data_IF_931661172516
#
_entry.id   IF_931661172516
#
_cell.length_a   1.000
_cell.length_b   1.000
_cell.length_c   1.000
_cell.angle_alpha   90.00
_cell.angle_beta   90.00
_cell.angle_gamma   90.00
#
_symmetry.space_group_name_H-M   'P 1'
#
loop_
_entity.id
_entity.type
_entity.pdbx_description
1 polymer ?
#
# COMPACT_ATOMS: atom_id res chain seq x y z
N UNK A 1 -49.55 -35.13 -44.98
CA UNK A 1 -49.94 -34.73 -43.99
C UNK A 1 -48.03 -34.58 -43.13
N UNK A 2 -48.07 -32.69 -43.07
CA UNK A 2 -46.87 -32.89 -42.62
C UNK A 2 -47.05 -32.11 -41.24
N UNK A 3 -45.92 -32.80 -40.52
CA UNK A 3 -46.25 -32.75 -38.90
C UNK A 3 -44.83 -31.32 -38.57
N UNK A 4 -45.47 -30.45 -38.12
CA UNK A 4 -44.41 -29.65 -37.69
C UNK A 4 -43.80 -29.80 -36.63
N UNK A 5 -42.54 -29.81 -36.46
CA UNK A 5 -41.58 -29.89 -35.19
C UNK A 5 -42.16 -28.24 -34.93
N UNK A 6 -41.51 -28.68 -33.46
CA UNK A 6 -41.96 -27.60 -32.17
C UNK A 6 -40.22 -27.15 -32.26
N UNK A 7 -39.69 -25.97 -32.45
CA UNK A 7 -38.45 -25.90 -31.62
C UNK A 7 -38.73 -25.52 -30.43
N UNK A 8 -38.06 -25.75 -29.68
CA UNK A 8 -38.17 -25.67 -27.99
C UNK A 8 -37.10 -25.18 -27.71
N UNK A 9 -37.37 -23.50 -28.23
CA UNK A 9 -36.24 -22.18 -27.61
C UNK A 9 -35.61 -22.79 -25.99
N UNK A 10 -34.88 -22.88 -26.58
CA UNK A 10 -33.67 -22.74 -24.65
C UNK A 10 -33.94 -21.69 -24.07
N UNK A 11 -34.07 -21.26 -22.88
CA UNK A 11 -33.63 -20.01 -22.27
C UNK A 11 -32.69 -19.91 -22.58
N UNK A 12 -32.29 -18.57 -22.68
CA UNK A 12 -31.22 -17.94 -22.89
C UNK A 12 -30.19 -18.18 -21.55
N UNK A 13 -29.42 -18.86 -21.25
CA UNK A 13 -28.50 -18.95 -19.82
C UNK A 13 -28.03 -17.49 -19.76
N UNK A 14 -28.87 -17.25 -18.77
CA UNK A 14 -27.89 -15.42 -17.59
C UNK A 14 -26.87 -15.69 -17.14
N UNK A 15 -25.41 -15.13 -17.73
CA UNK A 15 -24.05 -15.32 -17.87
C UNK A 15 -23.83 -15.33 -15.60
N UNK A 16 -23.99 -16.33 -15.61
CA UNK A 16 -23.98 -16.78 -13.62
C UNK A 16 -22.27 -16.42 -13.74
N UNK A 17 -22.07 -15.03 -12.71
CA UNK A 17 -20.76 -15.07 -12.99
C UNK A 17 -20.33 -16.21 -11.79
N UNK A 18 -18.90 -16.18 -12.81
CA UNK A 18 -18.12 -17.45 -12.42
C UNK A 18 -18.08 -17.36 -10.49
N UNK A 19 -17.80 -18.46 -10.12
CA UNK A 19 -17.58 -18.89 -8.59
C UNK A 19 -16.24 -18.11 -8.31
N UNK A 20 -15.57 -18.30 -9.10
CA UNK A 20 -14.23 -17.66 -8.95
C UNK A 20 -14.04 -15.67 -9.30
N UNK A 21 -14.76 -15.82 -10.08
CA UNK A 21 -14.85 -14.09 -10.02
C UNK A 21 -15.81 -13.22 -8.88
N UNK A 22 -16.90 -14.17 -8.34
CA UNK A 22 -17.28 -13.70 -7.46
C UNK A 22 -16.09 -13.36 -6.03
N UNK A 23 -15.34 -14.59 -5.83
CA UNK A 23 -14.31 -14.75 -5.12
C UNK A 23 -13.70 -13.91 -5.08
N UNK A 24 -13.10 -13.47 -5.92
CA UNK A 24 -11.69 -12.48 -6.61
C UNK A 24 -12.38 -10.92 -6.39
N UNK A 25 -13.65 -10.85 -6.26
CA UNK A 25 -14.10 -9.44 -5.84
C UNK A 25 -14.20 -9.42 -4.50
N UNK A 26 -14.60 -10.08 -3.75
CA UNK A 26 -14.73 -10.35 -2.25
C UNK A 26 -13.32 -9.66 -1.90
N UNK A 27 -12.51 -10.77 -2.16
CA UNK A 27 -11.19 -10.52 -1.60
C UNK A 27 -10.34 -9.25 -2.04
N UNK A 28 -10.76 -8.69 -3.38
CA UNK A 28 -10.13 -7.09 -3.87
C UNK A 28 -11.12 -6.47 -3.06
N UNK A 29 -12.36 -5.93 -2.89
CA UNK A 29 -13.10 -5.41 -2.05
C UNK A 29 -12.75 -5.64 -0.28
N UNK A 30 -12.84 -6.60 0.20
CA UNK A 30 -11.66 -6.92 1.17
C UNK A 30 -10.73 -5.77 1.49
N UNK A 31 -9.39 -6.18 0.45
CA UNK A 31 -8.46 -4.97 0.45
C UNK A 31 -8.85 -3.68 0.92
N UNK A 32 -9.53 -3.20 -0.58
CA UNK A 32 -9.57 -2.15 -0.84
C UNK A 32 -10.67 -1.48 0.75
N UNK A 33 -11.58 -1.77 1.69
CA UNK A 33 -11.90 -1.45 2.45
C UNK A 33 -10.92 -1.79 3.71
N UNK A 34 -9.96 -2.38 4.02
CA UNK A 34 -8.78 -2.70 4.82
C UNK A 34 -7.85 -0.98 4.37
N UNK A 35 -7.68 -0.42 3.61
CA UNK A 35 -6.64 0.37 3.31
C UNK A 35 -7.10 1.86 2.83
N UNK A 36 -8.75 1.38 2.61
CA UNK A 36 -9.55 2.78 1.53
C UNK A 36 -8.90 4.34 2.55
N UNK A 37 -8.88 4.44 3.47
CA UNK A 37 -8.79 5.44 4.54
C UNK A 37 -7.31 5.86 4.98
N UNK A 38 -6.07 5.10 4.60
CA UNK A 38 -5.11 5.29 4.55
C UNK A 38 -4.17 5.97 3.91
N UNK A 39 -4.44 6.44 2.69
CA UNK A 39 -3.93 7.22 1.77
C UNK A 39 -5.32 8.67 1.38
N UNK A 40 -6.39 8.08 1.49
CA UNK A 40 -7.66 8.91 1.29
C UNK A 40 -7.50 10.64 2.12
N UNK A 41 -6.80 10.41 3.53
CA UNK A 41 -7.12 11.84 4.22
C UNK A 41 -5.83 12.66 3.68
N UNK A 42 -4.68 11.97 2.62
CA UNK A 42 -3.89 12.96 1.71
C UNK A 42 -4.38 14.01 0.81
N UNK A 43 -5.69 13.96 -0.04
CA UNK A 43 -6.42 14.36 -0.71
C UNK A 43 -6.99 15.68 0.09
N UNK A 44 -7.33 15.49 1.64
CA UNK A 44 -8.10 16.44 2.18
C UNK A 44 -6.82 17.16 2.97
N UNK A 45 -5.46 17.14 2.90
CA UNK A 45 -4.38 17.41 3.68
C UNK A 45 -4.42 18.73 4.07
N UNK A 46 -4.75 19.96 2.61
CA UNK A 46 -4.61 21.15 2.77
C UNK A 46 -5.78 21.96 3.40
N UNK A 47 -6.85 20.97 3.53
CA UNK A 47 -8.32 21.57 3.98
C UNK A 47 -7.77 21.31 6.00
N UNK A 48 -7.14 20.18 6.46
CA UNK A 48 -7.28 19.73 7.30
C UNK A 48 -5.69 20.71 8.32
N UNK A 49 -4.86 20.95 7.22
CA UNK A 49 -3.89 21.89 7.91
C UNK A 49 -4.61 23.14 8.59
N UNK A 50 -5.15 23.55 7.47
CA UNK A 50 -5.81 24.86 7.70
C UNK A 50 -6.92 25.29 8.89
N UNK A 51 -7.85 23.73 9.21
CA UNK A 51 -8.92 23.60 9.87
C UNK A 51 -7.55 23.18 11.29
N UNK A 52 -6.70 23.10 11.28
CA UNK A 52 -6.04 22.36 12.85
C UNK A 52 -5.13 23.79 13.18
N UNK A 53 -4.87 25.08 11.83
CA UNK A 53 -3.88 26.08 11.76
C UNK A 53 -2.44 25.83 12.14
N UNK A 54 -2.03 24.59 11.72
CA UNK A 54 -0.91 23.85 11.44
C UNK A 54 -0.36 23.93 10.32
N UNK A 55 1.19 24.18 10.60
CA UNK A 55 1.97 23.87 9.08
C UNK A 55 2.09 22.94 8.30
N UNK A 56 2.14 22.92 7.03
CA UNK A 56 1.89 21.32 6.20
C UNK A 56 2.76 20.35 6.34
N UNK A 57 4.18 20.79 7.37
CA UNK A 57 5.25 19.84 7.82
C UNK A 57 4.12 18.93 8.86
N UNK A 58 3.98 19.40 9.90
CA UNK A 58 3.37 19.44 11.05
C UNK A 58 1.91 18.36 10.70
N UNK A 59 1.04 18.92 10.06
CA UNK A 59 -0.33 18.02 9.46
C UNK A 59 0.17 16.90 8.71
N UNK A 60 1.33 17.36 7.74
CA UNK A 60 1.75 16.18 6.89
C UNK A 60 2.56 14.73 7.94
N UNK A 61 2.88 15.20 8.80
CA UNK A 61 3.60 14.44 10.03
C UNK A 61 2.43 13.48 10.24
N UNK A 62 1.51 14.49 11.14
CA UNK A 62 0.04 13.63 11.72
C UNK A 62 -0.42 12.86 10.67
N UNK A 63 -0.98 13.29 9.08
CA UNK A 63 -1.53 12.20 8.60
C UNK A 63 -0.31 11.06 8.04
N UNK A 64 0.57 11.28 8.13
CA UNK A 64 1.40 9.68 7.89
C UNK A 64 1.81 9.15 8.99
N UNK A 65 1.51 9.80 10.22
CA UNK A 65 1.84 9.02 11.16
C UNK A 65 0.83 7.41 11.53
N UNK A 66 0.28 7.08 10.96
CA UNK A 66 -0.29 5.82 10.46
C UNK A 66 0.76 4.92 10.15
N UNK A 67 1.90 5.06 9.43
CA UNK A 67 2.63 4.51 8.85
C UNK A 67 3.76 3.89 10.21
N UNK A 68 3.76 5.00 10.87
CA UNK A 68 4.30 4.18 12.52
C UNK A 68 3.47 3.14 13.47
N UNK A 69 2.20 3.32 12.79
CA UNK A 69 1.02 2.48 13.29
C UNK A 69 1.60 0.45 12.50
N UNK A 70 1.76 0.84 11.10
CA UNK A 70 1.92 0.36 10.29
C UNK A 70 3.15 -1.02 10.54
N UNK A 71 4.54 -0.20 10.55
CA UNK A 71 5.88 -0.34 10.97
C UNK A 71 5.36 -1.38 11.92
N UNK A 72 4.68 -1.15 13.48
CA UNK A 72 4.75 -1.31 14.50
C UNK A 72 3.53 -2.58 14.70
N UNK A 73 2.82 -3.07 13.82
CA UNK A 73 1.87 -3.94 13.44
C UNK A 73 2.61 -4.86 12.46
N UNK A 74 3.34 -4.57 11.39
CA UNK A 74 4.27 -5.66 10.28
C UNK A 74 5.76 -6.46 11.61
N UNK A 75 6.12 -5.97 12.49
CA UNK A 75 6.81 -6.45 13.37
C UNK A 75 6.11 -7.20 14.31
N UNK A 76 4.83 -7.25 14.72
CA UNK A 76 4.28 -7.72 15.49
C UNK A 76 3.45 -8.60 15.19
N UNK A 77 2.93 -8.51 14.13
CA UNK A 77 2.08 -9.68 12.70
C UNK A 77 3.00 -10.83 12.29
N UNK A 78 4.72 -10.17 11.85
CA UNK A 78 5.68 -11.78 11.82
C UNK A 78 6.02 -11.82 12.87
N UNK A 79 6.14 -11.54 14.10
CA UNK A 79 6.48 -12.42 15.42
C UNK A 79 5.43 -13.38 15.58
N UNK A 80 4.10 -12.92 16.04
CA UNK A 80 2.82 -13.43 16.34
C UNK A 80 2.02 -14.02 15.88
N UNK A 81 1.94 -13.94 14.09
CA UNK A 81 1.50 -14.22 13.47
C UNK A 81 0.70 -15.99 13.85
N UNK A 82 1.71 -16.98 14.21
CA UNK A 82 1.54 -18.56 14.08
C UNK A 82 0.49 -18.60 15.33
N UNK A 83 0.41 -17.35 16.53
CA UNK A 83 -0.37 -17.45 17.60
C UNK A 83 -2.07 -17.11 17.62
N UNK A 84 -2.04 -16.51 16.47
CA UNK A 84 -2.99 -15.42 16.30
C UNK A 84 -3.79 -16.15 15.79
N UNK A 85 -5.58 -16.70 15.74
CA UNK A 85 -6.35 -17.38 14.84
C UNK A 85 -6.13 -16.20 13.97
N UNK A 86 -6.80 -16.34 12.66
CA UNK A 86 -6.45 -15.74 11.12
C UNK A 86 -8.10 -14.82 11.21
N UNK A 87 -8.62 -15.49 11.54
CA UNK A 87 -10.33 -15.22 11.22
C UNK A 87 -10.76 -13.61 12.47
N UNK A 88 -10.17 -14.12 13.37
CA UNK A 88 -10.48 -13.56 14.94
C UNK A 88 -9.65 -12.45 15.00
N UNK A 89 -7.93 -12.17 14.40
CA UNK A 89 -7.50 -11.39 14.20
C UNK A 89 -7.66 -10.53 13.23
N UNK A 90 -8.13 -10.73 12.26
CA UNK A 90 -8.78 -10.09 10.99
C UNK A 90 -9.81 -9.11 11.11
N UNK A 91 -11.33 -10.32 11.88
CA UNK A 91 -12.39 -9.25 12.62
C UNK A 91 -11.96 -8.25 13.26
N UNK A 92 -11.03 -8.66 14.53
CA UNK A 92 -10.90 -7.89 15.64
C UNK A 92 -10.30 -6.52 15.07
N UNK A 93 -9.36 -6.79 14.09
CA UNK A 93 -8.72 -5.78 13.38
C UNK A 93 -9.45 -4.32 12.85
N UNK A 94 -9.89 -5.18 11.84
CA UNK A 94 -10.98 -4.71 11.00
C UNK A 94 -12.06 -3.56 11.81
N UNK A 95 -12.58 -4.38 12.70
CA UNK A 95 -13.90 -3.43 13.97
C UNK A 95 -12.82 -2.37 14.56
N UNK A 96 -11.86 -3.12 15.15
CA UNK A 96 -11.17 -1.71 15.91
C UNK A 96 -10.72 -1.01 15.10
N UNK A 97 -10.68 -0.62 13.84
CA UNK A 97 -10.05 0.20 12.87
C UNK A 97 -10.97 1.13 12.72
N UNK A 98 -12.69 0.78 12.59
CA UNK A 98 -13.72 2.25 12.41
C UNK A 98 -13.56 2.91 13.83
N UNK A 99 -13.06 2.55 15.23
CA UNK A 99 -13.18 3.33 16.17
C UNK A 99 -12.24 4.85 15.95
N UNK A 100 -10.77 4.74 16.29
CA UNK A 100 -9.76 5.34 15.50
C UNK A 100 -10.33 6.27 14.17
N UNK A 101 -11.03 6.31 13.79
CA UNK A 101 -11.70 6.55 12.11
C UNK A 101 -12.64 6.92 12.52
N UNK A 102 -13.64 6.57 12.86
CA UNK A 102 -14.54 7.58 13.80
C UNK A 102 -14.13 8.84 14.82
N UNK A 103 -13.21 8.80 15.70
CA UNK A 103 -12.72 9.50 16.56
C UNK A 103 -12.14 10.55 15.67
N UNK A 104 -11.60 9.96 14.68
CA UNK A 104 -10.96 11.47 13.77
C UNK A 104 -11.91 12.47 13.73
N UNK A 105 -12.70 13.00 13.55
CA UNK A 105 -13.88 13.20 13.36
C UNK A 105 -14.10 14.71 14.34
N UNK A 106 -13.82 14.17 15.44
CA UNK A 106 -13.71 14.96 16.76
C UNK A 106 -12.25 14.96 17.20
N UNK A 107 -11.39 14.79 17.11
CA UNK A 107 -10.55 15.01 17.38
C UNK A 107 -9.99 16.65 18.08
N UNK A 108 -9.74 16.96 19.16
CA UNK A 108 -9.57 18.35 19.50
C UNK A 108 -8.25 18.93 19.23
N UNK A 109 -7.48 17.98 18.98
CA UNK A 109 -6.12 18.82 18.62
C UNK A 109 -5.34 17.57 18.34
N UNK A 110 -4.00 18.17 17.30
CA UNK A 110 -3.54 17.27 16.69
C UNK A 110 -2.77 16.28 17.13
N UNK A 111 -2.34 16.61 18.21
CA UNK A 111 -1.97 15.10 18.81
C UNK A 111 -2.74 13.89 18.93
N UNK A 112 -3.95 14.47 19.60
CA UNK A 112 -4.72 13.42 19.56
C UNK A 112 -4.88 12.77 17.81
N UNK A 113 -5.01 13.82 16.89
CA UNK A 113 -5.07 13.07 15.84
C UNK A 113 -3.89 12.53 15.11
N UNK A 114 -3.14 12.29 15.65
CA UNK A 114 -1.81 11.93 15.53
C UNK A 114 -1.67 10.45 15.95
N UNK A 115 -2.40 10.29 17.27
CA UNK A 115 -2.20 9.07 18.02
C UNK A 115 -3.63 7.94 17.20
N UNK A 116 -4.46 8.75 16.60
CA UNK A 116 -5.76 8.07 16.34
C UNK A 116 -4.90 7.20 14.63
N UNK A 117 -4.38 8.41 14.38
CA UNK A 117 -3.60 7.65 13.04
C UNK A 117 -2.13 6.65 12.98
N UNK A 118 -1.85 6.97 14.16
CA UNK A 118 -1.19 5.54 14.50
C UNK A 118 -2.05 4.23 14.53
N UNK A 119 -2.78 4.71 15.79
CA UNK A 119 -3.74 3.28 15.82
C UNK A 119 -4.43 2.87 14.88
N UNK A 120 -5.16 3.75 13.81
CA UNK A 120 -5.56 3.32 12.64
C UNK A 120 -4.91 2.46 11.92
N UNK A 121 -3.45 2.59 12.03
CA UNK A 121 -2.09 2.38 11.15
C UNK A 121 -1.81 0.91 11.69
N UNK A 122 -1.94 0.86 12.94
CA UNK A 122 -1.86 -0.48 13.66
C UNK A 122 -3.00 -1.59 13.31
N UNK A 123 -3.99 -1.45 13.28
CA UNK A 123 -5.27 -1.85 12.56
C UNK A 123 -5.22 -2.90 10.87
N UNK A 124 -5.24 -1.17 10.43
CA UNK A 124 -4.73 -2.14 8.67
C UNK A 124 -3.87 -2.43 8.80
N UNK A 125 -3.09 -2.44 9.08
CA UNK A 125 -1.37 -3.74 9.11
C UNK A 125 -1.66 -4.51 9.40
N UNK A 126 -2.38 -5.03 10.51
CA UNK A 126 -2.81 -6.26 11.03
C UNK A 126 -3.91 -7.06 10.58
N UNK A 127 -4.68 -5.97 10.23
CA UNK A 127 -5.75 -6.33 9.45
C UNK A 127 -5.51 -6.87 7.75
N UNK A 128 -4.25 -6.69 7.18
CA UNK A 128 -3.82 -6.63 5.95
C UNK A 128 -2.76 -7.65 5.76
N UNK A 129 -2.02 -7.83 6.82
CA UNK A 129 -0.88 -8.73 6.86
C UNK A 129 -1.71 -10.85 7.43
N UNK A 130 -2.60 -10.60 8.05
CA UNK A 130 -3.63 -11.55 8.45
C UNK A 130 -4.26 -12.21 7.68
N UNK A 131 -4.66 -11.18 6.85
CA UNK A 131 -5.42 -11.77 5.19
C UNK A 131 -4.66 -12.45 4.64
N UNK A 132 -3.55 -11.79 4.71
CA UNK A 132 -2.13 -12.20 3.08
C UNK A 132 -2.40 -13.58 3.57
N UNK A 133 -1.77 -14.11 5.39
CA UNK A 133 -1.67 -14.91 5.31
C UNK A 133 -2.55 -16.15 5.41
N UNK A 134 -4.22 -15.44 5.83
CA UNK A 134 -5.01 -16.28 5.30
C UNK A 134 -5.05 -16.83 3.88
N UNK A 135 -5.11 -16.12 3.14
CA UNK A 135 -4.72 -16.48 1.66
C UNK A 135 -3.91 -17.33 1.08
N UNK A 136 -2.88 -17.36 1.73
CA UNK A 136 -1.71 -18.16 1.58
C UNK A 136 -1.80 -19.90 2.25
N UNK A 137 -2.75 -19.79 2.97
CA UNK A 137 -2.92 -20.87 4.13
C UNK A 137 -4.55 -21.87 3.47
N UNK A 138 -5.44 -20.71 3.31
CA UNK A 138 -6.91 -21.38 2.77
C UNK A 138 -6.55 -21.64 1.26
N UNK A 139 -5.88 -21.10 0.12
CA UNK A 139 -5.86 -21.13 -0.90
C UNK A 139 -5.07 -22.40 -1.38
N UNK A 140 -5.49 -23.26 -2.48
CA UNK A 140 -4.85 -24.17 -3.20
C UNK A 140 -3.14 -22.97 -4.14
N UNK A 141 -2.19 -24.24 -4.00
CA UNK A 141 -1.26 -23.38 -5.16
C UNK A 141 -1.58 -22.60 -6.35
N UNK A 142 -2.66 -22.85 -7.44
CA UNK A 142 -3.03 -22.53 -8.45
C UNK A 142 -4.09 -21.49 -7.82
N UNK A 143 -4.75 -21.24 -6.75
CA UNK A 143 -5.72 -20.58 -6.68
C UNK A 143 -4.98 -19.12 -5.75
N UNK A 144 -4.01 -18.97 -5.29
CA UNK A 144 -3.05 -18.54 -4.45
C UNK A 144 -2.18 -17.29 -5.40
N UNK A 145 -2.02 -17.33 -6.25
CA UNK A 145 -1.78 -16.07 -7.17
C UNK A 145 -3.01 -15.49 -7.88
N UNK A 146 -3.89 -15.81 -8.03
CA UNK A 146 -5.13 -15.12 -8.19
C UNK A 146 -5.77 -14.18 -7.13
N UNK A 147 -5.86 -14.57 -5.79
CA UNK A 147 -6.08 -14.40 -4.90
C UNK A 147 -5.41 -13.43 -4.14
N UNK A 148 -4.23 -13.54 -4.36
CA UNK A 148 -2.97 -12.42 -3.75
C UNK A 148 -3.22 -11.23 -4.86
N UNK A 149 -3.53 -11.64 -5.96
CA UNK A 149 -3.51 -10.69 -7.13
C UNK A 149 -4.65 -9.65 -7.17
N UNK A 150 -5.93 -9.98 -6.81
CA UNK A 150 -7.06 -9.61 -6.34
C UNK A 150 -7.33 -8.79 -5.54
N UNK A 151 -6.34 -9.64 -4.42
CA UNK A 151 -5.95 -9.02 -3.28
C UNK A 151 -5.65 -7.18 -3.39
N UNK A 152 -4.09 -7.66 -4.04
CA UNK A 152 -3.12 -6.16 -4.17
C UNK A 152 -4.24 -5.66 -4.86
N UNK A 153 -4.45 -5.97 -5.80
CA UNK A 153 -5.50 -4.65 -6.95
C UNK A 153 -6.77 -3.98 -6.13
N UNK A 154 -6.75 -4.38 -4.94
CA UNK A 154 -8.39 -4.22 -4.40
C UNK A 154 -7.32 -3.05 -3.61
N UNK A 155 -6.05 -3.31 -2.95
CA UNK A 155 -5.38 -2.13 -2.64
C UNK A 155 -4.84 -1.12 -3.45
N UNK A 156 -4.02 -1.33 -4.50
CA UNK A 156 -3.81 -0.40 -5.26
C UNK A 156 -5.29 0.52 -5.56
N UNK A 157 -6.65 -0.04 -5.73
CA UNK A 157 -7.80 0.83 -6.36
C UNK A 157 -8.21 1.77 -4.78
N UNK A 158 -7.90 1.48 -3.84
CA UNK A 158 -7.95 2.23 -2.38
C UNK A 158 -7.09 3.36 -2.81
N UNK A 159 -5.72 3.11 -3.58
CA UNK A 159 -5.35 4.51 -3.46
C UNK A 159 -5.81 5.77 -3.94
N UNK A 160 -6.24 5.19 -5.36
CA UNK A 160 -7.35 6.03 -6.51
C UNK A 160 -8.57 6.69 -5.46
N UNK A 161 -9.37 5.43 -5.30
CA UNK A 161 -10.52 6.15 -4.71
C UNK A 161 -10.92 6.10 -3.51
N UNK A 162 -10.18 6.18 -2.78
CA UNK A 162 -10.31 6.18 -1.22
C UNK A 162 -10.06 8.22 -1.43
N UNK A 163 -8.65 8.23 -2.12
CA UNK A 163 -8.85 10.14 -2.37
C UNK A 163 -9.81 10.49 -3.07
N UNK A 164 -10.08 10.30 -4.30
CA UNK A 164 -11.73 10.63 -5.02
C UNK A 164 -12.87 11.15 -3.80
N UNK A 165 -13.22 9.86 -3.07
CA UNK A 165 -14.40 9.24 -2.21
C UNK A 165 -13.54 10.78 -0.93
N UNK A 166 -12.85 10.97 -0.65
CA UNK A 166 -12.07 11.82 0.55
C UNK A 166 -12.26 13.21 -0.28
N UNK A 167 -12.11 13.49 -1.34
CA UNK A 167 -12.15 15.02 -1.77
C UNK A 167 -13.70 14.84 -1.63
N UNK A 168 -14.49 14.45 -2.17
CA UNK A 168 -15.78 14.30 -2.42
C UNK A 168 -16.55 14.29 -1.42
N UNK A 169 -16.57 13.32 -0.27
CA UNK A 169 -16.87 13.36 1.17
C UNK A 169 -16.23 15.01 1.76
N UNK A 170 -15.47 15.58 1.91
CA UNK A 170 -14.96 16.58 2.39
C UNK A 170 -15.68 17.83 1.83
N UNK A 171 -16.06 17.80 0.68
CA UNK A 171 -16.49 18.86 -0.22
C UNK A 171 -18.26 18.80 0.31
N UNK A 172 -18.99 17.71 0.23
CA UNK A 172 -20.63 18.16 1.00
C UNK A 172 -20.70 17.40 2.11
N UNK A 173 -19.91 17.11 3.03
CA UNK A 173 -20.07 16.52 4.09
C UNK A 173 -19.13 17.22 5.38
N UNK A 174 -18.55 17.82 4.49
CA UNK A 174 -17.43 18.58 5.38
C UNK A 174 -16.23 17.51 5.88
N UNK A 175 -15.39 17.81 6.83
CA UNK A 175 -13.85 16.58 7.23
C UNK A 175 -14.35 16.05 8.34
N UNK A 176 -15.39 15.85 9.13
CA UNK A 176 -15.76 15.24 10.19
C UNK A 176 -16.98 13.89 9.58
N UNK A 177 -18.18 14.67 8.56
CA UNK A 177 -18.63 13.49 7.76
C UNK A 177 -18.17 12.84 6.89
N UNK A 178 -16.75 13.36 6.66
CA UNK A 178 -15.76 12.49 5.89
C UNK A 178 -15.30 11.47 6.99
N UNK A 179 -14.86 11.14 7.87
CA UNK A 179 -13.95 10.04 8.61
C UNK A 179 -15.36 9.72 9.14
N UNK A 180 -16.39 10.00 9.30
CA UNK A 180 -17.85 9.16 9.94
C UNK A 180 -17.84 8.00 8.76
N UNK A 181 -17.77 8.70 7.39
CA UNK A 181 -17.90 7.56 6.23
C UNK A 181 -17.27 6.45 5.95
N UNK A 182 -15.74 7.13 6.80
CA UNK A 182 -14.78 5.82 6.44
C UNK A 182 -15.07 4.79 7.56
N UNK A 183 -15.04 5.48 8.31
CA UNK A 183 -15.20 4.60 9.48
C UNK A 183 -16.74 3.74 9.39
N UNK A 184 -17.74 4.17 8.71
CA UNK A 184 -18.17 3.27 8.21
C UNK A 184 -18.35 2.12 7.39
N UNK A 185 -17.66 2.23 6.12
CA UNK A 185 -16.76 1.72 5.35
C UNK A 185 -15.88 0.52 6.17
N UNK A 186 -15.26 0.73 7.09
CA UNK A 186 -13.82 0.05 8.06
C UNK A 186 -14.90 -1.10 8.11
N UNK A 187 -15.81 -0.47 9.35
CA UNK A 187 -17.23 -1.60 9.27
C UNK A 187 -17.79 -2.70 8.44
N UNK A 188 -18.13 -2.11 7.29
CA UNK A 188 -18.75 -2.70 6.66
C UNK A 188 -17.72 -3.66 5.75
N UNK A 189 -16.49 -3.31 5.33
CA UNK A 189 -15.16 -4.25 5.93
C UNK A 189 -15.32 -5.33 6.29
N UNK A 190 -15.57 -5.13 7.57
CA UNK A 190 -15.68 -6.20 8.93
C UNK A 190 -16.56 -7.03 8.80
N UNK A 191 -18.00 -6.70 8.40
CA UNK A 191 -19.28 -7.46 7.96
C UNK A 191 -18.73 -7.98 6.84
N UNK A 192 -18.60 -7.63 5.56
CA UNK A 192 -18.41 -8.33 4.41
C UNK A 192 -16.87 -9.93 5.08
N UNK A 193 -15.96 -9.54 5.50
CA UNK A 193 -15.09 -10.10 6.25
C UNK A 193 -15.98 -11.33 6.83
N UNK A 194 -16.51 -11.05 8.02
CA UNK A 194 -17.43 -12.20 8.84
C UNK A 194 -18.06 -12.90 8.15
N UNK A 195 -18.63 -12.24 7.20
CA UNK A 195 -19.51 -13.52 6.22
C UNK A 195 -18.98 -14.09 5.04
N UNK A 196 -17.85 -13.66 4.57
CA UNK A 196 -16.91 -14.30 3.89
C UNK A 196 -16.00 -15.22 4.97
N UNK A 197 -15.59 -15.48 6.12
CA UNK A 197 -14.69 -16.08 7.01
C UNK A 197 -15.81 -16.83 7.58
N UNK A 198 -16.78 -17.08 7.01
CA UNK A 198 -17.60 -17.58 8.24
C UNK A 198 -17.87 -19.18 8.13
N UNK A 199 -17.86 -19.86 7.05
CA UNK A 199 -17.76 -21.29 6.80
C UNK A 199 -16.17 -22.00 6.57
N UNK A 200 -15.40 -21.02 6.97
CA UNK A 200 -14.24 -21.71 7.13
C UNK A 200 -13.86 -22.48 8.09
N UNK A 201 -13.13 -23.53 8.43
CA UNK A 201 -12.54 -24.33 9.48
C UNK A 201 -11.13 -23.52 10.66
N UNK A 202 -11.66 -23.61 11.61
CA UNK A 202 -10.23 -22.87 12.15
C UNK A 202 -8.90 -23.57 11.71
N UNK A 203 -7.96 -22.47 11.52
CA UNK A 203 -6.73 -22.80 10.67
C UNK A 203 -6.03 -22.99 12.79
N UNK A 204 -5.36 -24.12 12.33
CA UNK A 204 -4.71 -24.85 13.36
C UNK A 204 -3.01 -23.58 13.54
N UNK A 205 -3.18 -23.52 14.72
CA UNK A 205 -2.11 -22.75 15.01
C UNK A 205 -1.01 -23.16 15.12
N UNK A 206 0.09 -23.31 13.71
CA UNK A 206 1.02 -24.03 13.89
C UNK A 206 1.98 -23.40 14.75
N UNK A 207 2.62 -24.69 15.56
CA UNK A 207 3.40 -24.30 16.71
C UNK A 207 4.55 -24.24 15.82
N UNK A 208 5.45 -23.39 16.83
CA UNK A 208 6.48 -22.73 16.70
C UNK A 208 7.73 -23.53 16.28
N UNK A 209 8.36 -23.69 15.26
CA UNK A 209 9.30 -24.34 14.86
C UNK A 209 10.62 -23.72 15.90
N UNK A 210 11.31 -24.67 16.57
CA UNK A 210 11.79 -24.42 17.79
C UNK A 210 13.00 -23.66 17.35
N UNK A 211 13.23 -22.79 16.58
CA UNK A 211 14.00 -21.69 16.50
C UNK A 211 13.29 -19.72 16.72
N UNK A 212 14.44 -19.36 17.96
CA UNK A 212 13.95 -17.85 18.28
C UNK A 212 13.97 -17.01 17.10
N UNK A 213 12.51 -16.04 16.86
CA UNK A 213 12.56 -14.96 16.26
C UNK A 213 13.59 -14.53 15.60
N UNK A 214 14.91 -14.07 17.67
CA UNK A 214 15.49 -12.91 17.21
C UNK A 214 16.31 -13.63 16.62
N UNK A 215 17.11 -14.79 16.63
CA UNK A 215 17.65 -15.77 15.50
C UNK A 215 17.93 -16.06 14.25
N UNK A 216 16.99 -15.90 13.65
CA UNK A 216 15.95 -15.58 12.31
C UNK A 216 15.92 -14.27 11.75
N UNK A 217 15.61 -12.80 12.75
CA UNK A 217 16.02 -11.62 12.14
C UNK A 217 17.27 -11.26 12.67
N UNK A 218 18.60 -11.96 13.15
CA UNK A 218 20.04 -11.74 13.39
C UNK A 218 20.23 -12.36 11.69
N UNK A 219 19.82 -13.65 10.81
CA UNK A 219 20.16 -14.53 10.01
C UNK A 219 19.66 -13.63 8.69
N UNK A 220 18.45 -13.25 8.85
CA UNK A 220 18.30 -11.81 7.89
C UNK A 220 19.04 -10.31 7.70
N UNK A 221 19.24 -10.52 8.51
CA UNK A 221 20.53 -8.86 8.77
C UNK A 221 21.15 -9.37 8.34
N UNK A 222 22.16 -10.55 8.45
CA UNK A 222 23.65 -10.97 7.94
C UNK A 222 23.42 -10.89 6.65
N UNK A 223 22.70 -11.13 5.83
CA UNK A 223 21.90 -11.51 4.40
C UNK A 223 22.43 -10.08 3.87
N UNK A 224 23.52 -9.35 2.88
CA UNK A 224 23.26 -8.37 2.63
C UNK A 224 22.27 -7.96 1.15
N UNK A 225 21.89 -9.43 0.95
CA UNK A 225 20.46 -8.22 -0.40
C UNK A 225 19.49 -7.99 0.32
N UNK A 226 19.46 -9.05 1.42
CA UNK A 226 18.09 -8.68 2.48
C UNK A 226 18.21 -7.10 3.20
N UNK A 227 19.57 -6.82 3.28
CA UNK A 227 19.41 -5.42 4.29
C UNK A 227 19.38 -4.83 3.14
N UNK A 228 19.99 -4.92 1.67
CA UNK A 228 19.93 -3.43 0.54
C UNK A 228 18.19 -3.68 0.47
N UNK A 229 17.35 -4.87 0.54
CA UNK A 229 16.06 -4.83 -0.05
C UNK A 229 15.25 -3.61 1.18
N UNK A 230 15.61 -4.07 2.49
CA UNK A 230 15.03 -3.08 4.00
C UNK A 230 15.01 -1.70 3.37
N UNK A 231 16.54 -1.77 3.27
CA UNK A 231 16.79 0.11 3.19
C UNK A 231 16.21 0.53 2.26
N UNK A 232 16.04 -0.43 0.61
CA UNK A 232 15.58 0.32 -0.69
C UNK A 232 13.92 0.48 -0.28
N UNK A 233 13.41 -0.39 0.12
CA UNK A 233 11.79 -0.25 1.21
C UNK A 233 11.57 1.06 1.57
N UNK A 234 12.77 1.27 2.53
CA UNK A 234 12.77 2.32 2.88
C UNK A 234 13.28 3.79 2.13
N UNK A 235 14.08 3.27 1.34
CA UNK A 235 13.81 4.58 0.01
C UNK A 235 12.24 4.64 -0.25
N UNK A 236 11.81 3.63 -1.09
CA UNK A 236 10.88 3.66 -1.89
C UNK A 236 9.25 4.32 -1.40
N UNK A 237 9.07 4.19 0.01
CA UNK A 237 8.21 4.92 0.45
C UNK A 237 8.68 6.13 1.05
N UNK A 238 10.01 6.44 1.35
CA UNK A 238 10.32 7.67 2.32
C UNK A 238 10.31 8.64 0.56
N UNK A 239 10.51 8.41 -0.89
CA UNK A 239 10.17 9.08 -1.62
C UNK A 239 8.40 8.97 -2.53
N UNK A 240 7.89 8.59 -2.32
CA UNK A 240 6.33 8.13 -2.92
C UNK A 240 6.00 9.18 -1.57
N UNK A 241 5.67 8.85 -0.46
CA UNK A 241 5.16 9.94 1.14
C UNK A 241 5.69 11.51 0.79
N UNK A 242 6.77 11.34 0.32
CA UNK A 242 7.22 12.85 0.20
C UNK A 242 6.57 13.81 -0.89
N UNK A 243 6.82 12.75 -2.38
CA UNK A 243 5.84 13.41 -3.07
C UNK A 243 4.49 13.52 -3.14
N UNK A 244 3.68 12.69 -2.58
CA UNK A 244 1.90 12.58 -2.34
C UNK A 244 1.54 13.27 -1.66
N UNK A 245 2.33 13.78 -0.73
CA UNK A 245 1.98 14.76 0.67
C UNK A 245 1.85 16.17 0.06
N UNK A 246 3.22 16.37 0.01
CA UNK A 246 3.43 18.14 -0.08
C UNK A 246 3.57 18.32 -1.20
N UNK A 247 3.43 17.80 -2.33
CA UNK A 247 2.47 18.04 -3.66
C UNK A 247 1.31 18.52 -3.99
N UNK A 248 -0.07 18.59 -2.50
CA UNK A 248 -1.06 18.70 -2.60
C UNK A 248 -1.12 20.01 -1.95
N UNK A 249 -0.21 20.57 -1.34
CA UNK A 249 -0.13 21.75 -0.90
C UNK A 249 0.27 22.61 -2.28
N UNK A 250 1.62 22.41 -2.95
CA UNK A 250 2.09 22.99 -4.32
C UNK A 250 0.56 23.06 -5.20
N UNK A 251 -0.59 21.91 -5.41
CA UNK A 251 -1.21 22.14 -6.13
C UNK A 251 -2.96 23.36 -5.56
N UNK A 252 -2.46 23.41 -4.68
CA UNK A 252 -4.24 24.22 -3.80
C UNK A 252 -3.10 25.68 -3.66
N UNK A 253 -2.09 25.80 -3.73
CA UNK A 253 -1.20 27.21 -4.04
C UNK A 253 -0.91 27.69 -5.46
N UNK A 254 -0.78 29.34 -5.38
CA UNK A 254 -0.27 29.88 -6.65
C UNK A 254 1.10 29.55 -7.17
N UNK A 255 0.72 29.05 -8.76
CA UNK A 255 -0.31 29.80 -9.47
C UNK A 255 -1.32 28.76 -10.08
N UNK A 256 -1.33 27.22 -9.48
CA UNK A 256 -2.21 26.21 -9.84
C UNK A 256 -3.70 26.23 -9.25
N UNK A 257 -3.59 26.94 -7.90
CA UNK A 257 -5.03 27.42 -7.66
C UNK A 257 -6.14 26.25 -7.53
N UNK A 258 -5.95 24.75 -7.39
CA UNK A 258 -7.05 23.92 -7.53
C UNK A 258 -7.67 23.81 -6.32
N UNK A 259 -8.88 23.96 -6.85
CA UNK A 259 -10.30 23.49 -5.87
C UNK A 259 -10.10 21.93 -5.62
N UNK A 260 -11.10 21.72 -4.23
CA UNK A 260 -10.72 20.45 -3.59
C UNK A 260 -11.05 19.24 -4.36
N UNK A 261 -12.42 19.61 -5.29
CA UNK A 261 -12.16 18.16 -6.08
C UNK A 261 -11.36 18.16 -6.59
N UNK A 262 -11.11 19.06 -7.47
CA UNK A 262 -10.22 19.07 -8.98
C UNK A 262 -8.77 18.55 -8.24
N UNK A 263 -8.37 18.35 -6.79
CA UNK A 263 -7.78 18.16 -6.42
C UNK A 263 -7.74 16.61 -6.15
N UNK A 264 -9.03 15.62 -5.61
CA UNK A 264 -9.42 15.00 -5.91
C UNK A 264 -8.92 13.98 -7.28
N UNK A 265 -9.30 14.53 -8.33
CA UNK A 265 -8.97 14.22 -9.69
C UNK A 265 -7.69 13.89 -9.80
N UNK A 266 -6.80 15.11 -9.28
CA UNK A 266 -5.34 14.58 -9.09
C UNK A 266 -4.82 13.02 -9.65
N UNK A 267 -5.20 12.41 -8.18
CA UNK A 267 -5.01 11.40 -8.16
C UNK A 267 -5.30 10.39 -9.70
N UNK A 268 -6.23 10.37 -10.65
CA UNK A 268 -5.92 9.80 -11.78
C UNK A 268 -4.44 9.45 -12.46
N UNK A 269 -3.60 10.05 -12.07
CA UNK A 269 -1.86 9.53 -11.96
C UNK A 269 -1.47 8.11 -11.77
N UNK A 270 -2.13 7.97 -10.73
CA UNK A 270 -2.41 6.15 -10.36
C UNK A 270 -2.74 5.35 -11.17
N UNK A 271 -3.59 5.62 -12.75
CA UNK A 271 -3.94 4.93 -13.65
C UNK A 271 -3.37 3.66 -14.29
N UNK A 272 -2.16 4.49 -14.76
CA UNK A 272 -1.03 4.05 -15.27
C UNK A 272 -0.58 3.22 -14.47
N UNK A 273 -0.33 2.77 -13.26
CA UNK A 273 0.46 2.34 -12.21
C UNK A 273 -0.24 1.01 -11.80
N UNK A 274 -1.87 1.41 -12.09
CA UNK A 274 -2.92 -0.14 -12.16
C UNK A 274 -2.46 -0.87 -12.69
N UNK A 275 -1.96 -0.48 -14.22
CA UNK A 275 -1.63 -1.72 -15.28
C UNK A 275 -0.13 -1.91 -15.53
N UNK A 276 0.71 -1.15 -14.93
CA UNK A 276 2.06 -1.21 -15.09
C UNK A 276 2.41 -2.04 -14.39
N UNK A 277 2.34 -2.12 -13.03
CA UNK A 277 2.49 -3.26 -11.44
C UNK A 277 2.61 -4.68 -11.72
N UNK A 278 1.60 -4.98 -12.30
CA UNK A 278 1.62 -6.87 -12.46
C UNK A 278 2.33 -6.87 -13.47
N UNK A 279 3.05 -6.07 -14.43
CA UNK A 279 3.75 -6.39 -15.06
C UNK A 279 5.05 -6.34 -14.76
N UNK A 280 5.78 -6.02 -13.67
CA UNK A 280 6.72 -6.15 -12.83
C UNK A 280 7.24 -7.59 -12.70
N UNK A 281 6.74 -8.43 -12.47
CA UNK A 281 7.32 -9.86 -12.43
C UNK A 281 7.51 -10.58 -14.00
N UNK A 282 6.89 -10.12 -14.82
CA UNK A 282 6.82 -10.55 -16.18
C UNK A 282 8.39 -10.07 -16.59
N UNK A 283 8.60 -8.52 -16.50
CA UNK A 283 9.83 -8.19 -16.57
C UNK A 283 11.04 -8.06 -15.82
N UNK A 284 10.96 -8.70 -14.22
CA UNK A 284 11.97 -9.36 -13.53
C UNK A 284 12.26 -10.65 -14.50
N UNK A 285 11.25 -11.36 -14.81
CA UNK A 285 11.77 -12.60 -15.22
C UNK A 285 12.68 -12.56 -17.01
N UNK A 286 12.21 -11.63 -17.53
CA UNK A 286 12.88 -11.45 -18.71
C UNK A 286 14.28 -10.32 -18.77
N UNK A 287 14.25 -9.25 -17.97
CA UNK A 287 15.25 -8.61 -17.77
C UNK A 287 16.12 -8.80 -16.51
N UNK A 288 15.71 -9.70 -15.92
CA UNK A 288 16.88 -10.07 -14.29
C UNK A 288 16.12 -8.41 -13.11
N UNK A 289 16.36 -9.18 -12.00
CA UNK A 289 15.75 -8.26 -10.78
C UNK A 289 16.62 -6.59 -11.03
N UNK A 290 17.65 -6.73 -10.85
CA UNK A 290 18.47 -5.34 -10.69
C UNK A 290 18.24 -4.31 -12.21
N UNK A 291 17.85 -4.69 -13.20
CA UNK A 291 17.66 -3.92 -14.51
C UNK A 291 16.65 -3.52 -14.48
N UNK A 292 15.47 -4.30 -14.03
CA UNK A 292 14.23 -4.15 -14.21
C UNK A 292 13.85 -2.75 -13.11
N UNK A 293 14.83 -3.30 -11.57
CA UNK A 293 14.72 -2.18 -10.65
C UNK A 293 15.14 -0.20 -11.25
N UNK A 294 16.24 -0.46 -11.97
CA UNK A 294 17.17 0.71 -12.31
C UNK A 294 15.82 1.16 -13.04
N UNK A 295 15.41 0.42 -14.32
CA UNK A 295 14.51 1.10 -14.84
C UNK A 295 13.31 1.58 -14.56
N UNK A 296 12.84 1.04 -13.24
CA UNK A 296 11.31 1.70 -12.38
C UNK A 296 12.22 3.18 -11.78
N UNK A 297 13.07 2.69 -10.90
CA UNK A 297 13.89 3.98 -10.57
C UNK A 297 14.24 5.65 -11.68
N UNK A 298 14.63 5.04 -12.96
CA UNK A 298 15.03 5.62 -13.96
C UNK A 298 13.13 6.45 -13.88
N UNK A 299 12.47 5.93 -14.67
CA UNK A 299 11.19 6.19 -14.56
C UNK A 299 10.52 7.06 -13.38
N UNK A 300 10.99 6.67 -12.18
CA UNK A 300 10.56 7.72 -11.37
C UNK A 300 11.11 9.58 -11.31
N UNK A 301 12.43 9.05 -11.67
CA UNK A 301 13.58 10.18 -11.74
C UNK A 301 13.45 11.25 -12.77
N UNK A 302 12.74 10.53 -14.26
CA UNK A 302 12.65 11.42 -15.01
C UNK A 302 11.13 12.43 -14.66
N UNK A 303 10.23 11.16 -13.77
CA UNK A 303 9.32 12.47 -13.25
C UNK A 303 9.54 13.92 -12.39
N UNK A 304 10.78 13.83 -11.55
CA UNK A 304 11.29 14.91 -11.13
C UNK A 304 10.96 16.44 -11.47
N UNK A 305 12.04 16.23 -11.99
CA UNK A 305 12.06 17.96 -13.03
C UNK A 305 10.74 18.45 -13.95
N UNK A 306 9.83 17.86 -13.90
CA UNK A 306 8.30 17.96 -14.30
C UNK A 306 7.46 18.32 -13.00
N UNK A 307 7.59 18.39 -11.76
CA UNK A 307 6.98 18.38 -10.72
C UNK A 307 7.84 19.98 -9.83
N UNK A 308 8.58 20.38 -10.69
CA UNK A 308 9.01 22.10 -10.06
C UNK A 308 8.82 22.35 -11.26
N UNK A 309 8.00 22.20 -12.18
CA UNK A 309 7.37 23.46 -13.42
C UNK A 309 6.04 23.60 -13.16
N UNK A 310 5.77 25.04 -12.86
CA UNK A 310 4.27 25.53 -12.89
C UNK A 310 3.43 25.31 -13.78
N UNK A 311 3.19 24.37 -14.19
CA UNK A 311 2.29 24.30 -15.40
C UNK A 311 1.33 22.94 -14.49
N UNK A 312 0.23 22.57 -14.77
CA UNK A 312 -0.95 21.49 -14.08
C UNK A 312 0.02 20.21 -14.98
N UNK A 313 -0.30 20.52 -16.36
CA UNK A 313 -0.39 19.25 -17.06
C UNK A 313 1.56 18.47 -16.64
N UNK A 314 2.53 19.61 -16.89
CA UNK A 314 3.97 18.85 -16.16
C UNK A 314 3.42 17.88 -15.16
N UNK A 315 3.40 19.22 -13.92
CA UNK A 315 2.76 18.21 -12.65
C UNK A 315 2.19 16.74 -12.95
N UNK A 316 1.11 16.90 -13.61
CA UNK A 316 0.38 15.48 -13.55
C UNK A 316 1.21 14.30 -14.09
N UNK A 317 2.18 15.04 -15.33
CA UNK A 317 2.59 14.10 -16.10
C UNK A 317 4.41 13.56 -15.40
N UNK A 318 4.82 14.22 -14.21
CA UNK A 318 5.44 14.25 -13.41
C UNK A 318 4.98 13.37 -12.46
N UNK A 319 3.65 13.39 -11.46
CA UNK A 319 3.23 12.47 -10.26
C UNK A 319 2.70 11.16 -11.20
N UNK A 320 2.71 10.90 -12.06
CA UNK A 320 2.08 9.30 -13.03
C UNK A 320 3.46 9.16 -13.30
N UNK A 321 5.00 9.66 -13.85
CA UNK A 321 6.01 9.08 -13.71
C UNK A 321 6.51 8.54 -12.55
N UNK A 322 6.54 9.10 -11.37
CA UNK A 322 7.11 8.74 -9.93
C UNK A 322 5.66 7.51 -9.49
N UNK A 323 4.93 8.20 -9.52
CA UNK A 323 3.84 7.04 -8.94
C UNK A 323 4.06 5.47 -10.03
N UNK A 324 4.49 5.38 -11.42
CA UNK A 324 4.36 4.23 -11.85
C UNK A 324 5.60 3.97 -11.35
N UNK A 325 6.94 4.73 -11.50
CA UNK A 325 8.27 3.91 -11.07
C UNK A 325 8.36 3.80 -9.49
N UNK A 326 7.61 4.26 -8.82
CA UNK A 326 8.06 3.82 -7.15
C UNK A 326 7.01 2.60 -6.90
N UNK A 327 5.66 2.34 -7.67
CA UNK A 327 5.19 1.38 -7.54
C UNK A 327 5.67 -0.18 -8.50
N UNK A 328 6.19 0.38 -9.84
CA UNK A 328 7.06 -0.86 -9.96
C UNK A 328 8.34 -1.52 -8.94
N UNK A 329 8.87 -0.37 -8.73
CA UNK A 329 10.26 -0.52 -7.81
C UNK A 329 9.81 -1.47 -6.47
N UNK A 330 8.65 -1.11 -6.03
CA UNK A 330 8.06 -1.56 -4.89
C UNK A 330 7.49 -3.27 -4.77
N UNK A 331 6.69 -3.59 -6.21
CA UNK A 331 6.87 -4.55 -6.29
C UNK A 331 7.58 -5.81 -7.00
N UNK A 332 8.96 -4.87 -7.32
CA UNK A 332 10.36 -5.87 -7.59
C UNK A 332 10.60 -6.09 -6.60
N UNK A 333 11.05 -5.17 -5.63
CA UNK A 333 11.65 -5.21 -3.84
C UNK A 333 10.72 -6.21 -3.39
N UNK A 334 9.08 -5.83 -3.19
CA UNK A 334 8.73 -7.08 -2.09
C UNK A 334 8.73 -8.49 -2.68
N UNK A 335 8.91 -8.96 -4.23
CA UNK A 335 9.27 -10.07 -5.11
C UNK A 335 10.13 -10.51 -4.95
N UNK A 336 11.03 -9.86 -4.88
CA UNK A 336 12.67 -10.32 -4.39
C UNK A 336 13.09 -10.99 -2.85
N UNK A 337 12.53 -10.40 -1.85
CA UNK A 337 12.09 -10.51 -0.59
C UNK A 337 11.97 -11.69 -0.32
N UNK A 338 10.76 -11.99 -1.28
CA UNK A 338 10.39 -13.34 -0.83
C UNK A 338 11.18 -14.46 -1.86
N UNK A 339 12.39 -14.24 -2.23
CA UNK A 339 13.04 -15.14 -3.12
C UNK A 339 14.59 -14.86 -2.06
N UNK A 340 14.73 -14.44 -2.04
CA UNK A 340 16.14 -14.02 -1.55
C UNK A 340 16.04 -14.53 -0.12
N UNK A 341 14.93 -14.54 0.72
CA UNK A 341 14.36 -15.01 2.28
C UNK A 341 14.95 -16.43 2.01
N UNK A 342 15.95 -17.27 2.69
CA UNK A 342 16.33 -19.16 2.70
C UNK A 342 15.30 -19.11 3.81
N UNK A 343 15.22 -18.66 5.18
CA UNK A 343 14.54 -19.29 6.09
C UNK A 343 13.62 -17.88 6.49
N UNK A 344 12.39 -18.53 7.34
CA UNK A 344 11.46 -17.83 7.61
C UNK A 344 10.67 -16.57 6.67
N UNK A 345 10.55 -16.68 5.09
CA UNK A 345 10.15 -15.28 4.57
C UNK A 345 8.91 -14.64 4.95
N UNK A 346 8.08 -15.14 5.96
CA UNK A 346 7.29 -14.30 6.82
C UNK A 346 7.63 -13.27 7.33
N UNK A 347 8.58 -14.07 8.38
CA UNK A 347 9.82 -13.04 8.81
C UNK A 347 10.20 -12.11 8.05
N UNK A 348 10.90 -11.95 6.90
CA UNK A 348 11.72 -11.62 6.49
C UNK A 348 10.49 -10.24 5.58
N UNK A 349 9.34 -10.42 5.07
CA UNK A 349 8.43 -9.66 4.60
C UNK A 349 8.15 -8.79 5.69
N UNK A 350 7.80 -8.93 7.12
CA UNK A 350 7.63 -8.52 7.70
C UNK A 350 8.56 -7.14 8.53
N UNK A 351 9.50 -7.88 8.32
CA UNK A 351 11.16 -6.79 8.54
C UNK A 351 11.23 -5.64 7.25
N UNK A 352 10.88 -6.10 5.82
CA UNK A 352 10.64 -5.40 4.65
C UNK A 352 9.87 -4.11 5.15
N UNK A 353 8.38 -4.80 5.33
CA UNK A 353 7.38 -4.02 5.52
C UNK A 353 7.45 -2.96 6.30
N UNK A 354 8.25 -3.31 7.99
CA UNK A 354 8.11 -2.16 8.86
C UNK A 354 9.53 -0.87 8.37
N UNK A 355 10.19 -1.63 7.59
CA UNK A 355 11.52 -0.46 6.96
C UNK A 355 10.76 0.14 6.37
N UNK A 356 9.61 -0.24 5.24
CA UNK A 356 9.13 0.39 4.12
C UNK A 356 8.19 1.33 4.66
N UNK A 357 7.61 1.20 5.78
CA UNK A 357 6.36 1.99 6.38
C UNK A 357 7.39 3.16 7.33
N UNK A 358 8.36 2.67 7.81
CA UNK A 358 9.43 3.54 8.71
C UNK A 358 9.70 4.60 7.50
N UNK A 359 10.36 3.93 6.66
CA UNK A 359 10.89 5.10 5.37
C UNK A 359 9.54 6.27 5.13
N UNK A 360 8.35 6.01 4.48
CA UNK A 360 7.47 7.06 4.89
C UNK A 360 7.10 8.22 5.75
N UNK A 361 6.84 7.44 7.22
CA UNK A 361 7.39 8.26 8.83
C UNK A 361 8.64 9.21 8.43
N UNK A 362 9.47 8.83 8.17
CA UNK A 362 10.27 9.49 7.95
C UNK A 362 10.92 10.48 7.09
N UNK A 363 10.12 9.87 5.53
CA UNK A 363 10.13 10.97 5.09
C UNK A 363 9.31 11.79 4.89
N UNK A 364 7.69 11.61 5.39
CA UNK A 364 6.79 13.16 5.58
C UNK A 364 7.66 13.50 7.10
N UNK A 365 8.04 13.24 7.64
CA UNK A 365 9.09 14.16 8.57
C UNK A 365 10.08 15.29 8.60
N UNK A 366 10.69 14.44 7.45
CA UNK A 366 12.04 15.01 7.05
C UNK A 366 11.59 16.13 5.86
N UNK A 367 10.75 15.99 4.72
CA UNK A 367 10.69 16.38 3.67
C UNK A 367 9.88 17.54 3.85
N UNK A 368 8.45 17.11 5.24
CA UNK A 368 8.09 18.61 5.38
C UNK A 368 8.80 19.58 6.06
N UNK A 369 9.73 19.32 6.73
CA UNK A 369 10.68 20.38 7.59
C UNK A 369 11.63 20.88 5.93
N UNK A 370 11.83 20.13 5.34
CA UNK A 370 12.67 20.98 4.20
C UNK A 370 11.13 21.37 3.37
N UNK A 371 10.46 21.22 3.29
CA UNK A 371 9.27 21.50 2.19
C UNK A 371 8.96 23.34 3.01
N UNK A 372 8.89 22.89 4.28
CA UNK A 372 8.34 24.75 5.32
C UNK A 372 9.56 25.38 5.45
N UNK A 373 10.81 25.13 5.30
CA UNK A 373 12.14 25.65 5.50
C UNK A 373 12.51 26.42 4.07
N UNK A 374 12.45 24.84 3.22
CA UNK A 374 13.08 25.68 1.94
C UNK A 374 12.72 25.35 0.25
N UNK A 375 10.81 25.05 0.79
CA UNK A 375 10.23 24.98 -0.09
C UNK A 375 10.20 23.93 -1.10
N UNK A 376 9.68 23.86 -2.02
CA UNK A 376 9.17 22.39 -3.03
C UNK A 376 10.06 21.81 -3.94
N UNK A 377 10.89 22.61 -4.31
CA UNK A 377 12.25 22.20 -5.01
C UNK A 377 13.09 21.67 -4.27
N UNK A 378 13.41 22.01 -2.91
CA UNK A 378 14.36 21.31 -2.51
C UNK A 378 13.78 20.08 -1.90
N UNK A 379 12.71 19.85 -1.52
CA UNK A 379 11.54 18.72 -1.38
C UNK A 379 11.74 17.70 -2.77
N UNK A 380 11.64 17.88 -3.75
CA UNK A 380 11.88 17.02 -4.81
C UNK A 380 13.54 16.50 -4.83
N UNK A 381 14.63 17.75 -4.45
CA UNK A 381 15.72 17.39 -4.52
C UNK A 381 15.97 16.10 -3.85
N UNK A 382 15.57 16.34 -2.59
CA UNK A 382 15.37 14.99 -1.28
C UNK A 382 14.70 14.06 -1.86
N UNK A 383 13.72 13.87 -2.64
CA UNK A 383 12.74 12.93 -3.01
C UNK A 383 14.05 12.17 -3.96
N UNK A 384 15.06 12.87 -5.02
CA UNK A 384 15.60 12.30 -5.66
C UNK A 384 17.26 11.92 -5.20
N UNK A 385 17.43 12.61 -3.87
CA UNK A 385 18.71 12.05 -3.39
C UNK A 385 17.70 10.12 -2.69
N UNK A 386 16.84 9.75 -2.22
CA UNK A 386 16.87 9.05 -1.58
C UNK A 386 16.62 7.73 -2.64
N UNK A 387 15.69 7.95 -4.08
CA UNK A 387 15.77 7.39 -5.40
C UNK A 387 17.00 6.75 -5.72
N UNK A 388 18.18 7.71 -5.89
CA UNK A 388 19.51 7.98 -6.19
C UNK A 388 20.04 6.77 -4.91
N UNK A 389 19.83 7.06 -4.13
CA UNK A 389 20.33 5.84 -2.58
C UNK A 389 19.47 4.57 -3.06
N UNK A 390 18.52 4.46 -3.25
CA UNK A 390 17.53 3.33 -3.68
C UNK A 390 18.81 2.56 -5.14
N UNK A 391 18.84 3.34 -5.81
CA UNK A 391 19.43 2.83 -6.77
C UNK A 391 21.02 2.68 -6.93
N UNK A 392 21.97 2.87 -6.07
CA UNK A 392 23.34 2.54 -5.54
C UNK A 392 22.75 0.95 -4.63
N UNK A 393 21.75 1.16 -3.60
CA UNK A 393 21.37 -0.52 -3.04
C UNK A 393 21.14 -1.13 -3.52
N UNK A 394 20.22 -1.18 -5.20
CA UNK A 394 19.96 -1.75 -6.27
C UNK A 394 21.35 -3.01 -6.54
N UNK A 395 22.32 -2.20 -6.48
CA UNK A 395 23.48 -3.18 -7.13
C UNK A 395 24.15 -4.10 -6.61
N UNK A 396 23.10 -4.29 -4.85
CA UNK A 396 23.54 -5.75 -3.97
C UNK A 396 22.15 -6.35 -4.06
N UNK A 397 21.13 -6.28 -5.27
CA UNK A 397 20.34 -7.16 -5.71
C UNK A 397 20.62 -8.17 -6.38
N UNK A 398 21.48 -9.14 -5.47
CA UNK A 398 21.44 -10.52 -5.85
C UNK A 398 20.82 -11.90 -5.18
N UNK A 399 20.10 -12.68 -6.01
CA UNK A 399 20.21 -13.71 -5.45
C UNK A 399 21.46 -15.12 -5.22
N UNK A 400 21.47 -15.12 -4.21
CA UNK A 400 22.63 -16.25 -3.74
C UNK A 400 22.51 -17.40 -5.29
N UNK A 401 23.56 -17.89 -5.94
CA UNK A 401 23.68 -18.45 -6.53
C UNK A 401 23.48 -20.32 -6.06
N UNK A 402 22.50 -21.31 -6.59
CA UNK A 402 22.48 -22.03 -6.03
C UNK A 402 23.73 -22.43 -6.23
N UNK A 403 24.45 -23.20 -5.04
CA UNK A 403 25.17 -24.25 -5.23
C UNK A 403 25.35 -25.54 -5.83
N UNK A 404 23.82 -25.94 -6.25
CA UNK A 404 23.08 -27.17 -6.93
C UNK A 404 23.76 -27.38 -8.30
N UNK A 405 24.16 -26.45 -9.19
CA UNK A 405 24.59 -26.46 -10.80
C UNK A 405 26.02 -26.62 -10.71
N UNK A 406 26.61 -27.16 -9.60
CA UNK A 406 28.14 -27.47 -10.04
C UNK A 406 28.52 -29.19 -9.85
N UNK A 407 27.09 -29.80 -10.00
CA UNK A 407 27.63 -31.28 -10.13
C UNK A 407 26.79 -31.72 -11.53
N UNK A 408 27.82 -31.73 -12.41
CA UNK A 408 27.73 -32.22 -13.41
C UNK A 408 28.94 -32.41 -14.27
N UNK A 409 29.13 -33.67 -15.23
CA UNK A 409 29.54 -34.71 -14.92
C UNK A 409 30.90 -35.43 -15.03
#
# INVERSE_FOLDING_TARGET
>A
MISAGSEARMPAAQPRMSRAFVRSLIIGLTAFLTVVDLFATQAILPSLAKAYGVTPAAMGFAVNASTMGMAVAGLAVAFFSRRIDRRVGILASLTALAVPTALLAVAPDLTVFTILRIAQGLCMASAFALMLSYLGEACTAEETAGAFAAYITGNVASNLFGRLMAAALADHLGLAGNFYVFGGLNLAGAVLVYFYLRGTPAMPVLSASGRSAFGVWREHFRNPALRASFAIGFCILFAFIGTFTYVNFVLVGEPLSLSRMALGFVYFVFVPSIVTTPLAGHAVARFGTRRTFWCALAIAAAGLPLLVVPKLPAVLAGLALVGVGTFLAQAIATGFVGRAATVDRGSASGIYLASYFAGGLVGSAVLGQVFDRLGWTACVAGIGLALALAALLAARLELPMNSSARVGP
#
